data_IF_476460505909
#
_entry.id   IF_476460505909
#
_cell.length_a   1.000
_cell.length_b   1.000
_cell.length_c   1.000
_cell.angle_alpha   90.00
_cell.angle_beta   90.00
_cell.angle_gamma   90.00
#
_symmetry.space_group_name_H-M   'P 1'
#
loop_
_entity.id
_entity.type
_entity.pdbx_description
1 polymer ?
#
# COMPACT_ATOMS: atom_id res chain seq x y z
N UNK A 1 -11.22 9.16 12.75
CA UNK A 1 -12.21 8.16 11.90
C UNK A 1 -12.47 8.65 11.10
N UNK A 2 -13.15 9.78 10.85
CA UNK A 2 -13.60 10.26 9.41
C UNK A 2 -12.11 10.25 8.26
N UNK A 3 -11.26 10.80 9.06
CA UNK A 3 -9.91 10.98 7.86
C UNK A 3 -9.80 9.08 7.51
N UNK A 4 -10.26 8.35 7.88
CA UNK A 4 -9.37 6.99 7.66
C UNK A 4 -10.54 6.32 6.70
N UNK A 5 -11.82 7.04 7.25
CA UNK A 5 -12.90 6.11 6.25
C UNK A 5 -12.98 6.86 4.63
N UNK A 6 -12.16 8.48 4.51
CA UNK A 6 -12.18 9.13 3.38
C UNK A 6 -10.92 8.78 2.78
N UNK A 7 -9.75 8.16 3.32
CA UNK A 7 -9.00 7.50 2.97
C UNK A 7 -9.45 5.91 2.62
N UNK A 8 -10.14 5.37 3.12
CA UNK A 8 -10.80 3.90 2.41
C UNK A 8 -11.57 4.22 1.21
N UNK A 9 -12.47 5.18 1.13
CA UNK A 9 -13.12 5.09 0.49
C UNK A 9 -12.05 5.41 -0.61
N UNK A 10 -10.97 6.33 -0.92
CA UNK A 10 -10.43 6.84 -1.84
C UNK A 10 -9.91 5.94 -2.54
N UNK A 11 -9.26 4.89 -1.57
CA UNK A 11 -8.38 3.71 -2.14
C UNK A 11 -8.90 3.06 -2.71
N UNK A 12 -10.16 2.53 -2.22
CA UNK A 12 -11.08 1.54 -3.39
C UNK A 12 -11.71 1.89 -4.33
N UNK A 13 -11.76 3.80 -4.96
CA UNK A 13 -12.59 4.17 -5.71
C UNK A 13 -11.35 4.13 -6.74
N UNK A 14 -9.96 4.45 -5.98
CA UNK A 14 -8.82 4.32 -7.45
C UNK A 14 -8.47 2.76 -7.84
N UNK A 15 -8.18 1.82 -6.65
CA UNK A 15 -8.71 0.34 -7.45
C UNK A 15 -9.38 0.10 -7.86
N UNK A 16 -10.62 0.35 -8.11
CA UNK A 16 -11.34 0.35 -9.28
C UNK A 16 -11.18 0.65 -10.80
N UNK A 17 -10.49 1.71 -10.51
CA UNK A 17 -10.28 2.32 -11.72
C UNK A 17 -8.81 2.49 -12.12
N UNK A 18 -8.27 1.41 -11.35
CA UNK A 18 -6.76 0.57 -11.75
C UNK A 18 -7.13 -0.37 -12.62
N UNK A 19 -8.62 -1.16 -11.91
CA UNK A 19 -8.95 -2.57 -12.75
C UNK A 19 -9.53 -1.93 -13.77
N UNK A 20 -10.54 -0.87 -14.17
CA UNK A 20 -10.95 -0.63 -15.34
C UNK A 20 -10.69 0.07 -16.47
N UNK A 21 -9.38 0.07 -15.72
CA UNK A 21 -7.93 0.61 -17.33
C UNK A 21 -6.96 -0.56 -17.26
N UNK A 22 -6.80 -1.83 -16.49
CA UNK A 22 -6.66 -2.86 -17.18
C UNK A 22 -7.27 -3.64 -17.83
N UNK A 23 -8.47 -3.78 -17.51
CA UNK A 23 -9.29 -4.21 -18.57
C UNK A 23 -9.63 -3.98 -20.40
N UNK A 24 -9.02 -2.57 -20.43
CA UNK A 24 -8.99 -2.36 -21.24
C UNK A 24 -7.67 -2.97 -22.13
N UNK A 25 -6.60 -3.17 -21.61
CA UNK A 25 -5.37 -3.65 -21.89
C UNK A 25 -5.49 -5.65 -21.77
N UNK A 26 -5.51 -6.00 -20.78
CA UNK A 26 -5.66 -7.23 -20.33
C UNK A 26 -6.83 -8.07 -20.53
N UNK A 27 -7.46 -8.80 -21.37
CA UNK A 27 -8.70 -9.43 -21.43
C UNK A 27 -8.63 -10.50 -19.89
N UNK A 28 -8.00 -10.85 -19.41
CA UNK A 28 -7.97 -11.45 -18.20
C UNK A 28 -9.14 -10.62 -16.82
N UNK A 29 -8.93 -8.94 -16.67
CA UNK A 29 -9.84 -8.46 -16.09
C UNK A 29 -10.93 -7.71 -16.60
N UNK A 30 -11.02 -8.25 -17.91
CA UNK A 30 -12.67 -8.11 -18.85
C UNK A 30 -13.30 -8.69 -17.67
N UNK A 31 -14.08 -8.69 -16.70
CA UNK A 31 -15.10 -9.55 -15.80
C UNK A 31 -16.29 -9.13 -16.23
N UNK A 32 -17.29 -10.16 -16.26
CA UNK A 32 -18.87 -10.13 -16.93
C UNK A 32 -19.70 -9.79 -15.29
N UNK A 33 -18.78 -10.95 -14.51
CA UNK A 33 -19.84 -10.83 -13.02
C UNK A 33 -19.07 -9.09 -11.95
N UNK A 34 -20.01 -9.15 -11.15
CA UNK A 34 -19.30 -8.04 -10.62
C UNK A 34 -18.46 -8.64 -9.06
N UNK A 35 -18.75 -9.95 -8.41
CA UNK A 35 -18.18 -10.43 -7.76
C UNK A 35 -15.98 -10.60 -8.03
N UNK A 36 -16.37 -10.78 -9.60
CA UNK A 36 -14.62 -11.27 -10.25
C UNK A 36 -13.89 -9.97 -10.02
N UNK A 37 -14.83 -8.78 -10.74
CA UNK A 37 -14.36 -7.52 -10.44
C UNK A 37 -14.17 -7.22 -9.41
N UNK A 38 -14.57 -7.05 -8.44
CA UNK A 38 -14.63 -6.81 -6.94
C UNK A 38 -13.15 -7.62 -6.24
N UNK A 39 -13.10 -8.89 -7.02
CA UNK A 39 -12.00 -9.69 -6.31
C UNK A 39 -10.74 -9.08 -7.07
N UNK A 40 -10.74 -8.45 -8.02
CA UNK A 40 -9.48 -7.97 -8.63
C UNK A 40 -8.96 -6.66 -7.62
N UNK A 41 -10.14 -6.17 -7.29
CA UNK A 41 -10.27 -4.50 -6.58
C UNK A 41 -9.16 -5.03 -5.10
N UNK A 42 -9.63 -6.04 -4.70
CA UNK A 42 -8.96 -6.56 -3.25
C UNK A 42 -7.72 -6.91 -4.03
N UNK A 43 -6.95 -7.97 -4.66
CA UNK A 43 -5.94 -7.95 -5.12
C UNK A 43 -5.14 -6.92 -5.22
N UNK A 44 -5.36 -5.60 -6.24
CA UNK A 44 -4.73 -4.41 -6.66
C UNK A 44 -4.80 -3.68 -5.27
N UNK A 45 -5.56 -3.87 -4.48
CA UNK A 45 -4.97 -2.73 -2.93
C UNK A 45 -4.10 -3.71 -1.64
N UNK A 46 -4.57 -4.79 -1.92
CA UNK A 46 -3.67 -5.73 -0.80
C UNK A 46 -2.31 -5.89 -1.64
N UNK A 47 -1.97 -5.84 -2.33
CA UNK A 47 -0.75 -6.11 -3.55
C UNK A 47 -0.34 -4.93 -3.07
N UNK A 48 -0.67 -3.47 -3.14
CA UNK A 48 -0.20 -2.00 -2.82
C UNK A 48 -0.15 -2.13 -1.34
N UNK A 49 -1.10 -2.67 -0.57
CA UNK A 49 -0.55 -2.59 0.90
C UNK A 49 0.62 -3.81 1.19
N UNK A 50 1.09 -4.85 1.05
CA UNK A 50 2.11 -5.66 0.25
C UNK A 50 3.42 -4.64 0.14
N UNK A 51 3.17 -4.10 -1.02
CA UNK A 51 4.49 -3.31 -1.45
C UNK A 51 4.81 -2.11 -0.49
N UNK A 52 3.92 -1.89 -0.16
CA UNK A 52 3.97 -0.86 0.68
C UNK A 52 4.51 -1.30 2.53
N UNK A 53 3.96 -2.03 3.24
CA UNK A 53 4.64 -2.45 4.18
C UNK A 53 6.13 -3.29 3.72
N UNK A 54 6.48 -3.70 2.78
CA UNK A 54 7.41 -4.27 2.42
C UNK A 54 8.48 -3.03 1.84
N UNK A 55 8.37 -2.11 1.39
CA UNK A 55 8.91 -0.61 1.44
C UNK A 55 9.23 0.13 2.96
N UNK A 56 8.38 -0.88 4.22
CA UNK A 56 8.98 -0.36 5.41
C UNK A 56 10.29 -1.19 5.51
N UNK A 57 10.35 -2.33 5.61
CA UNK A 57 11.07 -3.76 5.35
C UNK A 57 12.33 -3.51 4.72
N UNK A 58 13.41 -2.95 5.43
CA UNK A 58 14.80 -2.55 4.62
C UNK A 58 14.65 -2.31 3.23
N UNK A 59 14.70 -1.36 3.11
CA UNK A 59 15.58 -0.33 1.82
C UNK A 59 16.78 -0.45 2.05
N UNK A 60 17.90 -1.92 0.83
CA UNK A 60 19.02 -1.73 1.07
C UNK A 60 19.38 -0.55 1.01
N UNK A 61 18.95 0.22 -0.35
CA UNK A 61 19.27 1.85 -0.14
C UNK A 61 19.54 2.57 0.96
N UNK A 62 19.14 1.92 2.39
CA UNK A 62 19.47 2.84 3.34
C UNK A 62 20.83 3.10 3.69
N UNK A 63 21.70 4.15 3.47
CA UNK A 63 22.58 4.64 3.51
C UNK A 63 23.66 4.57 4.34
N UNK A 64 23.34 3.67 5.38
CA UNK A 64 24.32 3.17 6.50
C UNK A 64 25.06 1.81 5.89
N UNK A 65 25.23 1.38 5.45
CA UNK A 65 25.64 0.09 4.69
C UNK A 65 27.03 0.43 4.42
N UNK A 66 27.83 2.13 3.93
CA UNK A 66 29.08 2.16 3.67
C UNK A 66 29.88 2.63 4.56
N UNK A 67 30.43 2.27 5.30
CA UNK A 67 31.21 2.69 6.70
C UNK A 67 31.90 3.75 6.54
N UNK A 68 32.33 4.55 4.70
CA UNK A 68 32.57 5.92 4.91
C UNK A 68 31.36 6.81 5.11
N UNK A 69 30.69 6.54 4.76
CA UNK A 69 29.45 7.98 4.19
C UNK A 69 28.66 8.22 5.90
N UNK A 70 28.51 7.28 6.26
CA UNK A 70 28.53 7.15 7.76
C UNK A 70 29.01 8.24 8.83
N UNK A 71 30.16 8.26 8.93
CA UNK A 71 31.13 9.31 9.13
C UNK A 71 30.62 10.46 8.96
N UNK A 72 30.45 10.81 7.71
CA UNK A 72 29.90 12.47 7.24
C UNK A 72 29.39 12.74 7.60
N UNK A 73 27.73 11.68 7.84
CA UNK A 73 26.54 11.74 8.35
C UNK A 73 26.36 12.29 10.09
N UNK A 74 27.83 11.54 10.67
CA UNK A 74 27.61 11.70 11.80
C UNK A 74 28.15 13.16 12.60
N UNK A 75 28.75 14.22 11.27
CA UNK A 75 29.36 15.19 11.25
C UNK A 75 28.79 16.37 11.43
N UNK A 76 27.56 16.51 10.89
CA UNK A 76 25.99 17.02 10.57
C UNK A 76 25.69 17.97 12.41
N UNK A 77 25.73 18.65 12.40
CA UNK A 77 25.27 18.82 13.71
C UNK A 77 24.20 19.43 13.64
N UNK A 78 22.87 18.96 14.56
CA UNK A 78 21.83 19.39 14.73
C UNK A 78 20.39 18.51 13.50
N UNK A 79 21.06 17.48 12.74
CA UNK A 79 19.95 16.80 12.12
C UNK A 79 20.14 14.91 12.69
N UNK A 80 18.99 14.58 13.43
CA UNK A 80 19.31 13.08 13.26
C UNK A 80 18.75 12.36 12.75
N UNK A 81 19.70 11.74 11.80
CA UNK A 81 19.56 10.72 10.51
C UNK A 81 19.08 9.51 11.30
N UNK A 82 19.27 9.10 12.54
CA UNK A 82 18.35 8.11 12.95
C UNK A 82 17.52 8.03 13.24
N UNK A 83 16.87 9.21 13.91
CA UNK A 83 15.15 9.40 14.18
C UNK A 83 14.62 9.65 13.17
N UNK A 84 15.29 10.35 11.91
CA UNK A 84 14.36 10.51 10.79
C UNK A 84 13.91 9.06 9.76
N UNK A 85 14.74 7.91 10.12
CA UNK A 85 14.82 6.57 9.29
C UNK A 85 13.38 5.76 10.37
N UNK A 86 13.99 6.20 11.41
CA UNK A 86 12.47 5.30 12.34
C UNK A 86 11.40 5.94 12.19
N UNK A 87 11.20 7.14 12.02
CA UNK A 87 9.77 7.57 11.53
C UNK A 87 9.36 7.14 10.16
N UNK A 88 10.13 7.55 9.23
CA UNK A 88 9.85 7.11 8.29
C UNK A 88 9.26 5.06 8.11
N UNK A 89 10.01 4.66 8.78
CA UNK A 89 9.66 3.18 9.18
C UNK A 89 8.07 3.11 9.62
N UNK A 90 8.42 3.70 10.30
CA UNK A 90 6.54 3.95 11.32
C UNK A 90 5.69 4.50 10.53
N UNK A 91 6.07 5.07 9.55
CA UNK A 91 4.98 5.92 8.37
C UNK A 91 4.58 4.90 7.56
N UNK A 92 6.10 3.90 6.97
CA UNK A 92 5.20 2.84 5.79
C UNK A 92 4.59 1.56 6.36
N UNK A 93 4.99 1.11 7.62
CA UNK A 93 4.07 0.17 8.47
C UNK A 93 2.90 0.88 8.49
N UNK A 94 2.55 2.23 9.35
CA UNK A 94 1.37 2.78 9.14
C UNK A 94 0.88 2.57 8.08
N UNK A 95 0.92 2.90 7.03
CA UNK A 95 0.37 3.18 5.25
C UNK A 95 -0.17 1.94 4.75
N UNK A 96 0.64 0.77 4.88
CA UNK A 96 0.44 -0.54 4.57
C UNK A 96 -0.33 -1.50 5.60
N UNK A 97 -0.73 -0.97 6.65
CA UNK A 97 -1.98 -1.29 7.48
C UNK A 97 -3.15 -0.38 6.92
N UNK A 98 -3.07 0.90 7.14
CA UNK A 98 -4.11 1.97 6.04
C UNK A 98 -4.93 0.88 4.69
N UNK A 99 -3.57 0.75 3.78
CA UNK A 99 -4.49 -0.09 2.87
C UNK A 99 -4.45 -1.69 3.01
N UNK A 100 -4.21 -2.43 3.94
CA UNK A 100 -4.83 -3.68 4.17
C UNK A 100 -6.13 -3.47 4.87
N UNK A 101 -6.51 -2.65 5.87
CA UNK A 101 -7.78 -2.52 5.99
C UNK A 101 -9.01 -1.79 5.11
N UNK A 102 -8.37 -1.06 3.86
CA UNK A 102 -8.80 -0.13 3.08
C UNK A 102 -9.50 -1.72 2.28
N UNK A 103 -9.22 -2.81 2.23
CA UNK A 103 -9.49 -4.26 1.17
C UNK A 103 -10.27 -4.82 1.78
N UNK A 104 -11.02 -4.74 3.17
CA UNK A 104 -11.53 -4.98 3.65
C UNK A 104 -12.80 -5.10 3.49
N UNK A 105 -13.33 -3.95 3.35
CA UNK A 105 -14.99 -3.64 3.11
C UNK A 105 -15.12 -4.42 1.84
N UNK A 106 -14.17 -4.40 0.33
CA UNK A 106 -14.14 -4.69 -1.29
C UNK A 106 -14.50 -6.38 -0.89
N UNK A 107 -13.35 -7.06 0.22
CA UNK A 107 -13.28 -8.50 0.38
C UNK A 107 -14.77 -9.45 0.73
N UNK A 108 -15.03 -8.26 2.04
CA UNK A 108 -16.53 -8.74 2.44
C UNK A 108 -17.95 -8.18 1.18
N UNK A 109 -18.06 -7.19 0.76
CA UNK A 109 -18.45 -7.40 -0.17
C UNK A 109 -18.46 -8.40 -1.21
N UNK A 110 -17.54 -9.00 -2.03
CA UNK A 110 -17.28 -10.01 -2.64
C UNK A 110 -17.47 -11.09 -2.11
N UNK A 111 -17.40 -11.70 -1.15
CA UNK A 111 -17.82 -12.87 -0.17
C UNK A 111 -19.34 -13.12 -0.11
N UNK A 112 -20.02 -11.93 0.12
CA UNK A 112 -21.27 -11.80 0.64
C UNK A 112 -21.89 -12.10 -0.79
N UNK A 113 -21.21 -11.50 -1.77
CA UNK A 113 -21.80 -11.38 -3.40
C UNK A 113 -21.95 -12.95 -3.79
N UNK A 114 -20.58 -13.48 -3.24
CA UNK A 114 -20.60 -14.99 -3.67
C UNK A 114 -21.48 -16.08 -3.30
N UNK A 115 -21.97 -15.77 -2.34
CA UNK A 115 -23.04 -16.40 -1.27
C UNK A 115 -24.41 -16.06 -1.67
N UNK A 116 -24.75 -15.20 -2.56
CA UNK A 116 -25.93 -14.49 -2.63
C UNK A 116 -26.40 -15.09 -3.84
#
# INVERSE_FOLDING_TARGET
MLDLLKKVVLINFLAALVVIALSQFVPFFATTQLVDFLFFVVIVIWFLAKLMWEGGIHSKTTRLDDPRTDKVYKMVKGHDFEKDQREHYRMNYQTGLVFFIAGLPAFIACLVLQFL
#
